data_IF_112703724385
#
_entry.id   IF_112703724385
#
_cell.length_a   1.000
_cell.length_b   1.000
_cell.length_c   1.000
_cell.angle_alpha   90.00
_cell.angle_beta   90.00
_cell.angle_gamma   90.00
#
_symmetry.space_group_name_H-M   'P 1'
#
loop_
_entity.id
_entity.type
_entity.pdbx_description
1 polymer ?
#
# COMPACT_ATOMS: atom_id res chain seq x y z
N UNK A 1 24.73 17.51 -47.31
CA UNK A 1 23.74 17.16 -46.47
C UNK A 1 24.57 15.84 -45.79
N UNK A 2 25.12 15.73 -44.64
CA UNK A 2 25.46 14.37 -43.82
C UNK A 2 23.71 13.57 -43.51
N UNK A 3 23.25 12.40 -44.29
CA UNK A 3 22.40 11.81 -43.33
C UNK A 3 22.99 10.56 -42.35
N UNK A 4 22.86 10.66 -41.22
CA UNK A 4 23.06 9.56 -40.17
C UNK A 4 21.70 8.88 -39.86
N UNK A 5 22.18 7.61 -40.28
CA UNK A 5 21.19 6.49 -40.04
C UNK A 5 21.46 6.21 -38.53
N UNK A 6 20.44 6.16 -37.97
CA UNK A 6 20.51 5.46 -36.28
C UNK A 6 19.98 4.18 -36.40
N UNK A 7 20.70 3.11 -36.14
CA UNK A 7 20.14 1.67 -35.64
C UNK A 7 19.60 1.20 -34.85
N UNK A 8 18.47 1.04 -34.41
CA UNK A 8 17.85 0.80 -33.13
C UNK A 8 17.88 -1.25 -32.81
N UNK A 9 18.22 -0.93 -31.78
CA UNK A 9 18.18 -2.98 -31.21
C UNK A 9 17.60 -2.53 -30.01
N UNK A 10 16.12 -3.55 -30.64
CA UNK A 10 15.03 -3.89 -29.42
C UNK A 10 15.31 -5.31 -28.66
N UNK A 11 15.37 -5.54 -27.15
CA UNK A 11 15.67 -6.58 -26.73
C UNK A 11 14.03 -7.65 -27.38
N UNK A 12 12.87 -7.09 -27.14
CA UNK A 12 11.74 -8.08 -27.67
C UNK A 12 10.77 -6.86 -28.83
N UNK A 13 10.14 -7.58 -29.03
CA UNK A 13 8.99 -7.11 -30.11
C UNK A 13 8.00 -6.12 -29.30
N UNK A 14 7.98 -4.90 -29.50
CA UNK A 14 6.69 -4.37 -29.24
C UNK A 14 5.65 -5.54 -29.56
N UNK A 15 4.88 -5.48 -28.71
CA UNK A 15 3.42 -6.53 -28.87
C UNK A 15 2.22 -5.85 -28.04
N UNK A 16 0.99 -5.78 -29.36
CA UNK A 16 0.00 -6.10 -28.64
C UNK A 16 -0.65 -7.05 -27.94
N UNK A 17 -1.02 -6.79 -26.86
CA UNK A 17 -1.67 -7.95 -26.30
C UNK A 17 -2.99 -8.04 -25.83
N UNK A 18 -3.71 -8.92 -26.58
CA UNK A 18 -5.26 -9.45 -26.99
C UNK A 18 -5.59 -9.82 -24.91
N UNK A 19 -6.45 -9.31 -24.60
CA UNK A 19 -6.72 -10.39 -23.37
C UNK A 19 -8.52 -10.15 -23.54
N UNK A 20 -9.12 -11.12 -22.71
CA UNK A 20 -10.46 -11.55 -22.95
C UNK A 20 -11.49 -9.98 -22.92
N UNK A 21 -11.11 -9.09 -22.70
CA UNK A 21 -12.04 -7.66 -22.23
C UNK A 21 -11.23 -6.11 -22.86
N UNK A 22 -10.00 -6.61 -22.94
CA UNK A 22 -8.98 -5.53 -23.44
C UNK A 22 -7.96 -5.78 -24.56
N UNK A 23 -7.55 -4.41 -25.11
CA UNK A 23 -5.84 -4.74 -25.41
C UNK A 23 -4.78 -4.10 -24.70
N UNK A 24 -3.85 -3.92 -24.75
CA UNK A 24 -2.43 -3.67 -23.85
C UNK A 24 -1.40 -3.76 -24.91
N UNK A 25 -1.44 -2.68 -25.48
CA UNK A 25 -0.25 -2.21 -25.97
C UNK A 25 0.89 -2.29 -25.11
N UNK A 26 2.06 -3.31 -25.34
CA UNK A 26 3.53 -3.23 -25.03
C UNK A 26 4.73 -2.79 -26.00
N UNK A 27 5.35 -1.38 -25.69
CA UNK A 27 5.94 -0.76 -26.29
C UNK A 27 7.69 -1.22 -26.15
N UNK A 28 7.96 -1.74 -27.14
CA UNK A 28 9.57 -2.08 -26.34
C UNK A 28 10.35 -1.23 -26.62
N UNK A 29 11.48 -0.65 -25.84
CA UNK A 29 12.48 0.20 -26.10
C UNK A 29 13.34 -0.55 -26.39
N UNK A 30 14.42 0.50 -27.61
CA UNK A 30 15.69 0.13 -28.06
C UNK A 30 16.94 0.49 -27.02
N UNK A 31 16.52 -0.31 -26.05
CA UNK A 31 17.41 -0.22 -24.85
C UNK A 31 17.30 1.37 -24.00
N UNK A 32 18.23 1.75 -23.75
CA UNK A 32 18.57 3.17 -23.45
C UNK A 32 20.53 4.13 -23.28
N UNK A 33 20.68 4.89 -23.49
CA UNK A 33 21.66 5.44 -22.88
C UNK A 33 22.54 5.29 -21.53
N UNK A 34 23.48 4.88 -21.14
CA UNK A 34 23.81 4.75 -19.73
C UNK A 34 25.06 5.58 -20.26
N UNK A 35 25.60 6.07 -18.59
CA UNK A 35 26.77 7.26 -19.00
C UNK A 35 28.19 6.39 -19.78
N UNK A 36 27.73 4.43 -19.56
CA UNK A 36 29.05 4.05 -20.25
C UNK A 36 28.26 3.64 -21.68
N UNK A 37 27.73 4.32 -22.32
CA UNK A 37 26.92 3.56 -23.62
C UNK A 37 25.71 3.43 -24.00
N UNK A 38 25.20 2.61 -25.25
CA UNK A 38 24.02 2.11 -25.15
C UNK A 38 24.13 0.71 -24.66
N UNK A 39 23.15 0.59 -23.57
CA UNK A 39 22.62 -0.56 -22.91
C UNK A 39 21.26 -1.22 -23.69
N UNK A 40 21.12 -2.55 -23.48
CA UNK A 40 20.30 -3.52 -23.71
C UNK A 40 18.76 -3.13 -22.80
N UNK A 41 19.63 -3.02 -21.17
CA UNK A 41 18.49 -2.99 -20.08
C UNK A 41 18.98 -1.73 -19.61
N UNK A 42 18.51 -0.07 -19.57
CA UNK A 42 18.78 0.91 -19.28
C UNK A 42 18.26 0.71 -17.32
N UNK A 43 18.93 0.78 -16.54
CA UNK A 43 18.57 0.78 -15.18
C UNK A 43 17.82 2.23 -15.00
N UNK A 44 16.49 2.08 -14.86
CA UNK A 44 15.90 3.64 -14.41
C UNK A 44 16.41 4.29 -13.35
N UNK A 45 17.30 4.20 -12.17
CA UNK A 45 17.90 4.53 -11.79
C UNK A 45 19.46 3.97 -11.40
N UNK A 46 20.44 5.29 -11.46
CA UNK A 46 22.02 4.67 -11.22
C UNK A 46 22.23 6.18 -10.16
N UNK A 47 22.83 5.64 -9.32
CA UNK A 47 23.64 6.78 -8.03
C UNK A 47 24.25 6.07 -6.62
N UNK A 48 24.90 7.17 -6.69
CA UNK A 48 25.26 7.23 -4.93
C UNK A 48 24.56 8.06 -3.85
N UNK A 49 24.01 7.09 -2.72
CA UNK A 49 23.62 7.70 -1.68
C UNK A 49 24.54 8.65 -0.60
N UNK A 50 24.42 9.76 -0.26
CA UNK A 50 24.83 10.36 1.05
C UNK A 50 24.83 9.84 2.35
N UNK A 51 24.28 8.95 2.36
CA UNK A 51 23.76 8.08 4.06
C UNK A 51 23.28 6.61 3.59
N UNK A 52 24.66 6.15 2.98
CA UNK A 52 24.92 4.58 2.84
C UNK A 52 25.08 4.17 4.10
N UNK A 53 25.26 4.20 5.16
CA UNK A 53 25.27 3.74 6.34
C UNK A 53 23.47 3.78 7.18
N UNK A 54 22.90 4.55 6.65
CA UNK A 54 21.32 4.88 7.44
C UNK A 54 21.02 4.18 5.76
N UNK A 55 20.96 4.02 5.19
CA UNK A 55 20.09 3.39 3.80
C UNK A 55 20.36 1.72 3.94
N UNK A 56 21.16 1.30 4.29
CA UNK A 56 21.28 -0.23 4.49
C UNK A 56 20.71 -0.41 5.92
N UNK A 57 20.84 0.05 6.88
CA UNK A 57 20.55 -0.41 7.96
C UNK A 57 18.39 -0.55 7.64
N UNK A 58 18.26 0.88 7.25
CA UNK A 58 16.51 0.95 6.77
C UNK A 58 16.15 -0.45 6.07
N UNK A 59 16.93 -0.08 4.25
CA UNK A 59 16.81 -1.55 3.91
C UNK A 59 16.38 -3.27 4.61
N UNK A 60 17.86 -3.02 5.32
CA UNK A 60 17.53 -4.59 6.42
C UNK A 60 15.96 -4.19 6.86
N UNK A 61 15.69 -3.05 7.36
CA UNK A 61 14.68 -3.62 8.34
C UNK A 61 13.29 -4.05 7.20
N UNK A 62 13.22 -3.17 6.07
CA UNK A 62 12.47 -3.21 5.35
C UNK A 62 12.55 -4.54 4.92
N UNK A 63 13.92 -5.24 4.31
CA UNK A 63 13.76 -6.80 4.07
C UNK A 63 13.25 -8.01 5.58
N UNK A 64 13.45 -6.87 6.64
CA UNK A 64 13.52 -8.03 7.75
C UNK A 64 11.75 -8.07 8.22
N UNK A 65 11.28 -6.99 7.65
CA UNK A 65 9.84 -7.00 7.68
C UNK A 65 9.12 -7.90 7.07
N UNK A 66 9.53 -7.67 5.86
CA UNK A 66 9.57 -8.91 4.43
C UNK A 66 9.25 -10.20 4.82
N UNK A 67 10.53 -11.15 5.42
CA UNK A 67 11.18 -12.17 6.39
C UNK A 67 10.16 -12.11 7.68
N UNK A 68 9.25 -11.28 8.49
CA UNK A 68 8.55 -11.82 10.15
C UNK A 68 7.51 -12.08 9.37
N UNK A 69 6.78 -13.10 10.22
CA UNK A 69 5.40 -13.29 10.25
C UNK A 69 5.16 -13.15 12.08
N UNK A 70 4.58 -12.03 12.10
CA UNK A 70 4.10 -11.75 13.18
C UNK A 70 2.67 -12.54 14.14
N UNK A 71 2.08 -13.11 13.32
CA UNK A 71 0.66 -13.55 13.39
C UNK A 71 1.44 -15.42 12.56
N UNK A 72 0.58 -16.22 13.02
CA UNK A 72 0.32 -17.77 12.77
C UNK A 72 -0.55 -18.18 12.77
N UNK A 73 -1.81 -18.05 11.91
CA UNK A 73 -2.82 -18.59 12.24
C UNK A 73 -3.13 -20.41 12.72
N UNK A 74 -4.05 -20.48 13.99
CA UNK A 74 -3.72 -21.98 14.38
C UNK A 74 -4.00 -22.88 13.66
N UNK A 75 -4.96 -23.05 12.28
CA UNK A 75 -4.93 -24.03 11.19
C UNK A 75 -3.98 -23.89 10.46
N UNK A 76 -2.80 -22.96 10.50
CA UNK A 76 -1.94 -23.13 9.21
C UNK A 76 -0.55 -23.59 9.67
N UNK A 77 -0.02 -25.01 10.22
CA UNK A 77 1.08 -25.40 10.62
C UNK A 77 1.87 -26.33 9.19
N UNK A 78 1.77 -25.83 8.05
CA UNK A 78 1.97 -26.22 6.72
C UNK A 78 2.48 -24.95 6.31
N UNK A 79 3.70 -24.65 5.73
CA UNK A 79 3.91 -23.70 4.54
C UNK A 79 4.93 -22.56 4.83
N UNK A 80 6.21 -22.42 4.87
CA UNK A 80 6.75 -21.31 4.43
C UNK A 80 6.30 -20.54 3.36
N UNK A 81 5.56 -19.58 3.48
CA UNK A 81 5.37 -18.58 2.12
C UNK A 81 6.82 -18.39 2.24
N UNK A 82 7.26 -18.10 0.11
CA UNK A 82 8.53 -17.73 -0.01
C UNK A 82 8.12 -16.10 0.33
N UNK A 83 9.51 -15.77 1.37
CA UNK A 83 9.75 -14.24 1.72
C UNK A 83 9.45 -13.59 0.03
N UNK A 84 8.93 -12.58 0.67
CA UNK A 84 8.74 -11.67 -0.33
C UNK A 84 9.34 -10.47 -0.18
N UNK A 85 10.24 -10.40 -0.79
CA UNK A 85 11.06 -8.82 -0.77
C UNK A 85 10.99 -7.87 -1.21
N UNK A 86 11.30 -6.46 -1.46
CA UNK A 86 10.72 -5.39 -1.33
C UNK A 86 10.29 -4.94 -2.66
N UNK A 87 9.32 -4.44 -3.12
CA UNK A 87 8.80 -3.63 -4.52
C UNK A 87 9.65 -2.13 -4.42
N UNK A 88 10.81 -1.89 -5.12
CA UNK A 88 11.58 -0.82 -5.26
C UNK A 88 11.24 0.14 -6.77
N UNK A 89 10.96 1.48 -6.00
CA UNK A 89 10.16 2.57 -7.70
C UNK A 89 11.16 3.22 -7.50
N UNK A 90 11.41 3.92 -8.50
CA UNK A 90 12.22 5.39 -8.60
C UNK A 90 10.81 6.22 -9.40
N UNK A 91 11.01 7.38 -9.05
CA UNK A 91 10.31 8.62 -9.23
C UNK A 91 11.08 9.93 -9.46
N UNK A 92 10.82 10.68 -9.63
CA UNK A 92 11.41 12.32 -9.32
C UNK A 92 11.39 12.48 -7.68
N UNK A 93 11.06 12.26 -6.80
CA UNK A 93 11.22 12.12 -5.86
C UNK A 93 11.70 11.32 -4.87
N UNK A 94 12.50 10.39 -5.52
CA UNK A 94 13.49 9.48 -4.66
C UNK A 94 13.35 8.03 -5.31
N UNK A 95 13.89 7.51 -4.47
CA UNK A 95 14.01 6.17 -4.22
C UNK A 95 13.24 5.45 -3.02
N UNK A 96 11.62 4.57 -3.39
CA UNK A 96 10.92 3.82 -2.65
C UNK A 96 11.53 2.22 -2.63
N UNK A 97 11.23 1.85 -1.48
CA UNK A 97 11.08 0.62 -1.26
C UNK A 97 10.63 -0.23 -0.24
N UNK A 98 8.89 -1.09 -0.76
CA UNK A 98 8.10 -1.29 0.04
C UNK A 98 8.39 -2.46 0.46
N UNK A 99 7.51 -3.05 1.70
CA UNK A 99 7.40 -4.52 1.85
C UNK A 99 6.14 -4.74 3.08
N UNK A 100 5.66 -5.96 2.94
CA UNK A 100 5.07 -6.01 3.43
C UNK A 100 5.24 -7.56 4.69
N UNK A 101 5.23 -7.23 5.89
CA UNK A 101 5.27 -9.13 6.38
C UNK A 101 4.73 -10.24 6.30
N UNK A 102 4.90 -11.20 6.42
CA UNK A 102 4.85 -12.93 5.74
C UNK A 102 2.97 -12.76 6.08
N UNK A 103 2.70 -11.89 7.02
CA UNK A 103 1.30 -12.05 7.80
C UNK A 103 0.25 -11.02 7.01
N UNK A 104 0.85 -10.02 6.44
CA UNK A 104 0.42 -8.71 5.92
C UNK A 104 0.21 -7.85 6.51
N UNK A 105 0.20 -8.06 7.92
CA UNK A 105 -0.05 -7.74 9.09
C UNK A 105 1.00 -5.74 9.82
N UNK A 106 2.15 -6.02 9.13
CA UNK A 106 2.76 -4.78 9.16
C UNK A 106 2.91 -4.54 7.67
N UNK A 107 3.38 -3.20 7.06
CA UNK A 107 3.72 -2.51 5.92
C UNK A 107 5.28 -1.91 6.34
N UNK A 108 6.10 -1.37 5.78
CA UNK A 108 6.77 -1.03 5.88
C UNK A 108 7.66 -0.50 4.54
N UNK A 109 7.66 0.77 4.75
CA UNK A 109 7.89 1.95 3.27
C UNK A 109 9.56 2.52 3.96
N UNK A 110 10.46 2.56 2.62
CA UNK A 110 11.74 2.99 2.97
C UNK A 110 11.57 4.26 1.81
N UNK A 111 11.14 5.35 2.04
CA UNK A 111 11.67 6.42 1.12
C UNK A 111 12.82 7.28 1.49
N UNK A 112 13.69 7.57 0.28
CA UNK A 112 15.37 7.95 0.05
C UNK A 112 15.00 8.92 -0.83
N UNK A 113 14.94 10.49 -0.31
CA UNK A 113 14.72 11.77 -0.77
C UNK A 113 15.60 11.80 -1.89
N UNK A 114 15.17 12.35 -3.35
CA UNK A 114 15.99 12.65 -4.32
C UNK A 114 17.27 13.68 -3.60
N UNK A 115 17.03 14.43 -2.71
CA UNK A 115 18.06 15.13 -2.43
C UNK A 115 19.13 14.49 -1.45
N UNK A 116 18.97 13.37 -1.17
CA UNK A 116 20.00 12.45 -0.65
C UNK A 116 20.61 11.06 -1.90
N UNK A 117 20.74 11.69 -2.93
CA UNK A 117 20.68 11.10 -4.35
C UNK A 117 21.64 11.55 -5.26
N UNK A 118 23.29 11.23 -5.21
CA UNK A 118 23.33 11.99 -6.10
C UNK A 118 23.66 10.75 -7.66
N UNK A 119 22.35 11.07 -8.28
CA UNK A 119 22.11 10.25 -9.34
C UNK A 119 22.16 10.82 -10.86
N UNK A 120 23.10 9.54 -11.41
CA UNK A 120 23.70 9.69 -12.74
C UNK A 120 22.54 9.90 -13.77
N UNK A 121 21.41 8.94 -13.32
CA UNK A 121 20.60 8.34 -13.95
C UNK A 121 18.91 8.23 -13.17
N UNK A 122 18.30 9.00 -13.52
CA UNK A 122 16.98 8.64 -12.78
C UNK A 122 15.59 8.99 -13.47
N UNK A 123 14.34 7.53 -13.94
CA UNK A 123 13.64 7.93 -14.42
C UNK A 123 12.20 6.98 -13.47
N UNK A 124 11.10 6.96 -13.96
CA UNK A 124 10.40 6.47 -13.62
C UNK A 124 10.23 4.96 -13.69
N UNK A 125 10.19 3.96 -12.97
CA UNK A 125 10.23 2.41 -12.92
C UNK A 125 9.74 1.85 -11.38
N UNK A 126 9.99 1.03 -11.93
CA UNK A 126 9.48 -0.23 -10.71
C UNK A 126 10.19 -1.69 -10.73
N UNK A 127 10.47 -2.34 -10.24
CA UNK A 127 10.87 -3.56 -9.82
C UNK A 127 10.37 -4.08 -8.75
N UNK A 128 11.04 -5.11 -8.54
CA UNK A 128 10.64 -6.01 -7.02
C UNK A 128 11.83 -7.07 -7.16
N UNK A 129 12.24 -6.80 -6.05
CA UNK A 129 14.11 -7.43 -5.77
C UNK A 129 14.32 -8.75 -4.77
N UNK A 130 14.84 -9.88 -4.62
CA UNK A 130 14.66 -10.30 -3.43
C UNK A 130 15.97 -9.76 -2.08
N UNK A 131 16.17 -9.49 -1.54
CA UNK A 131 17.36 -8.60 -0.38
C UNK A 131 18.27 -9.83 -0.17
N UNK A 132 18.17 -11.09 -0.64
CA UNK A 132 18.91 -11.80 -0.25
C UNK A 132 20.50 -12.41 0.75
N UNK A 133 20.70 -13.10 1.21
CA UNK A 133 22.02 -13.57 2.39
C UNK A 133 23.17 -12.44 2.12
N UNK A 134 23.25 -13.02 0.24
CA UNK A 134 24.25 -11.91 -0.04
C UNK A 134 24.40 -10.67 0.25
N UNK A 135 23.49 -9.75 -0.92
CA UNK A 135 22.92 -8.37 -0.68
C UNK A 135 23.00 -7.72 0.93
N UNK A 136 22.28 -8.62 2.20
CA UNK A 136 22.30 -8.23 3.24
C UNK A 136 23.54 -8.28 4.08
N UNK A 137 24.26 -9.38 3.36
CA UNK A 137 25.73 -9.34 4.37
C UNK A 137 26.67 -7.77 3.69
N UNK A 138 26.21 -7.53 2.37
CA UNK A 138 26.74 -6.29 1.86
C UNK A 138 26.60 -5.17 2.80
N UNK A 139 25.09 -5.19 2.70
CA UNK A 139 24.65 -4.01 3.33
C UNK A 139 24.75 -3.72 5.39
N UNK A 140 25.07 -4.99 5.49
CA UNK A 140 25.54 -5.02 7.25
C UNK A 140 26.69 -4.96 7.42
N UNK A 141 27.91 -4.93 6.35
CA UNK A 141 29.35 -4.47 6.66
C UNK A 141 29.37 -3.33 5.90
N UNK A 142 28.47 -2.40 5.71
CA UNK A 142 29.02 -1.42 5.36
C UNK A 142 29.27 -0.17 6.44
N UNK A 143 30.39 0.87 6.69
CA UNK A 143 30.56 1.80 7.89
C UNK A 143 30.13 3.08 7.24
N UNK A 144 29.79 3.86 8.25
CA UNK A 144 29.85 5.33 8.22
C UNK A 144 30.69 5.81 6.70
N UNK A 145 30.28 6.28 6.34
CA UNK A 145 31.18 7.15 5.01
C UNK A 145 31.26 6.34 3.72
N UNK A 146 31.82 4.76 4.04
CA UNK A 146 31.56 4.21 2.90
C UNK A 146 30.72 4.50 1.85
N UNK A 147 30.82 4.17 0.67
CA UNK A 147 30.18 4.74 -0.32
C UNK A 147 29.33 3.65 -0.93
N UNK A 148 27.45 3.73 -1.70
CA UNK A 148 27.14 2.73 -1.96
C UNK A 148 26.77 2.63 -3.70
N UNK A 149 26.84 2.29 -4.46
CA UNK A 149 25.77 2.55 -5.54
C UNK A 149 25.04 1.41 -6.16
N UNK A 150 23.94 2.48 -6.68
CA UNK A 150 22.58 0.77 -6.68
C UNK A 150 22.50 1.41 -8.27
N UNK A 151 22.31 0.52 -8.92
CA UNK A 151 21.31 0.25 -10.38
C UNK A 151 20.48 -0.34 -10.19
N UNK A 152 19.17 0.21 -11.16
CA UNK A 152 17.83 -0.14 -10.60
C UNK A 152 17.29 -0.35 -12.00
N UNK A 153 16.94 -1.16 -12.27
CA UNK A 153 15.97 -1.68 -13.66
C UNK A 153 15.30 -2.63 -13.72
N UNK A 154 14.41 -3.35 -14.63
CA UNK A 154 13.70 -4.03 -14.77
C UNK A 154 14.33 -5.80 -14.49
N UNK A 155 15.38 -5.79 -14.82
CA UNK A 155 16.00 -7.64 -14.82
C UNK A 155 16.33 -7.15 -13.02
N UNK A 156 16.38 -6.11 -12.15
CA UNK A 156 16.74 -6.25 -10.48
C UNK A 156 17.13 -4.94 -10.14
N UNK A 157 18.06 -5.57 -8.98
CA UNK A 157 18.79 -4.08 -8.10
C UNK A 157 20.44 -4.93 -8.25
N UNK A 158 20.92 -4.16 -8.62
CA UNK A 158 22.76 -4.09 -8.54
C UNK A 158 23.12 -3.43 -6.94
N UNK A 159 23.53 -3.83 -6.57
CA UNK A 159 24.33 -3.30 -5.41
C UNK A 159 25.99 -2.86 -5.37
N UNK A 160 26.52 -2.30 -5.40
CA UNK A 160 28.18 -1.96 -5.59
C UNK A 160 28.37 -1.56 -4.14
N UNK A 161 29.73 -1.89 -3.41
CA UNK A 161 30.37 -1.17 -2.40
C UNK A 161 31.76 -1.70 -2.45
N UNK A 162 32.35 -1.33 -1.81
CA UNK A 162 34.08 -1.23 -1.45
C UNK A 162 34.38 -2.89 -1.71
N UNK A 163 34.11 -3.95 -1.31
CA UNK A 163 33.61 -5.31 -0.77
C UNK A 163 33.60 -5.74 -2.49
N UNK A 164 32.89 -5.27 -3.43
CA UNK A 164 32.23 -6.07 -4.79
C UNK A 164 31.31 -5.41 -4.92
N UNK A 165 30.22 -6.55 -6.09
CA UNK A 165 29.20 -6.20 -6.33
C UNK A 165 27.86 -7.48 -5.93
N UNK A 166 26.68 -7.30 -5.71
CA UNK A 166 25.73 -7.91 -5.78
C UNK A 166 24.72 -7.66 -6.72
N UNK A 167 24.32 -8.43 -7.48
CA UNK A 167 22.73 -8.72 -7.79
C UNK A 167 21.75 -9.23 -7.74
N UNK A 168 20.67 -8.56 -7.93
CA UNK A 168 19.62 -8.86 -7.32
C UNK A 168 18.28 -9.43 -8.06
N UNK A 169 17.87 -10.40 -8.90
CA UNK A 169 16.90 -10.76 -9.80
C UNK A 169 15.67 -10.16 -9.62
N UNK A 170 14.99 -10.04 -10.28
CA UNK A 170 13.36 -9.19 -10.36
C UNK A 170 12.90 -10.64 -9.85
N UNK A 171 11.90 -11.13 -8.65
CA UNK A 171 11.44 -12.07 -8.48
C UNK A 171 9.47 -11.55 -8.58
N UNK A 172 8.62 -12.86 -8.53
CA UNK A 172 7.70 -12.80 -8.75
C UNK A 172 6.69 -12.23 -7.06
N UNK A 173 6.01 -11.19 -7.37
CA UNK A 173 5.44 -10.45 -6.52
C UNK A 173 3.89 -11.13 -6.30
N UNK A 174 4.02 -11.46 -4.99
CA UNK A 174 2.94 -12.33 -4.35
C UNK A 174 1.71 -11.52 -4.42
N UNK A 175 0.22 -11.79 -4.62
CA UNK A 175 -1.22 -11.28 -5.23
C UNK A 175 -1.48 -10.87 -3.28
N UNK A 176 -1.33 -11.28 -2.60
CA UNK A 176 -1.53 -10.54 -1.28
C UNK A 176 -1.24 -9.66 -0.87
N UNK A 177 0.54 -8.76 -1.79
CA UNK A 177 0.96 -7.48 -1.37
C UNK A 177 -0.09 -6.67 -2.39
N UNK A 178 -0.36 -6.92 -3.94
CA UNK A 178 -1.96 -6.19 -4.46
C UNK A 178 -2.08 -6.09 -3.53
N UNK A 179 -3.43 -6.49 -3.03
CA UNK A 179 -4.41 -6.57 -1.96
C UNK A 179 -4.04 -5.38 -0.62
N UNK A 180 -2.48 -6.08 -0.07
CA UNK A 180 -2.14 -5.58 0.51
C UNK A 180 -2.22 -3.53 0.41
N UNK A 181 -1.56 -3.34 -0.55
CA UNK A 181 -1.28 -1.79 -0.97
C UNK A 181 -2.14 -0.90 -1.37
N UNK A 182 -3.00 -1.95 -1.76
CA UNK A 182 -4.93 -0.92 -2.15
C UNK A 182 -5.27 -0.39 -0.57
N UNK A 183 -4.86 -1.72 0.22
CA UNK A 183 -5.59 -1.28 1.61
C UNK A 183 -5.19 -0.50 2.71
N UNK A 184 -3.69 -0.56 2.36
CA UNK A 184 -2.12 0.53 3.01
C UNK A 184 -2.93 2.01 2.41
N UNK A 185 -3.23 2.15 1.05
CA UNK A 185 -3.19 3.02 0.50
C UNK A 185 -4.37 3.61 1.22
N UNK A 186 -5.39 2.89 1.24
CA UNK A 186 -6.80 3.88 1.20
C UNK A 186 -7.01 4.20 3.21
N UNK A 187 -6.37 3.11 3.70
CA UNK A 187 -6.52 3.86 5.32
C UNK A 187 -5.22 4.46 5.72
N UNK A 188 -4.24 4.69 5.00
CA UNK A 188 -3.51 5.85 5.20
C UNK A 188 -3.86 7.04 4.47
N UNK A 189 -5.06 7.22 3.70
CA UNK A 189 -5.17 8.34 3.11
C UNK A 189 -6.52 9.16 4.49
N UNK A 190 -6.70 8.49 5.14
CA UNK A 190 -7.75 8.90 6.05
C UNK A 190 -7.07 9.46 7.56
N UNK A 191 -5.48 9.21 7.30
CA UNK A 191 -5.26 9.70 8.82
C UNK A 191 -4.32 10.87 9.01
N UNK A 192 -4.03 11.69 10.10
CA UNK A 192 -3.58 12.49 10.21
C UNK A 192 -2.60 12.92 11.13
N UNK A 193 -1.23 13.48 11.01
CA UNK A 193 -0.26 12.92 12.29
C UNK A 193 -1.33 13.59 13.97
N UNK A 194 -0.98 12.68 14.86
CA UNK A 194 -1.75 12.75 15.97
C UNK A 194 -0.55 13.03 16.71
N UNK A 195 0.70 12.52 16.77
CA UNK A 195 2.00 12.55 17.84
C UNK A 195 3.54 12.97 17.12
N UNK A 196 4.31 13.74 17.45
CA UNK A 196 5.39 13.64 17.05
C UNK A 196 6.75 13.73 18.12
N UNK A 197 7.33 12.72 18.41
CA UNK A 197 8.35 12.70 19.56
C UNK A 197 10.13 13.05 19.00
N UNK A 198 10.66 14.07 19.68
CA UNK A 198 12.19 14.03 19.37
C UNK A 198 12.95 12.41 19.23
N UNK A 199 14.20 12.32 18.95
CA UNK A 199 14.74 11.69 18.65
C UNK A 199 15.23 10.89 19.96
N UNK A 200 15.03 11.36 21.58
CA UNK A 200 15.05 10.59 22.83
C UNK A 200 14.08 10.51 23.02
N UNK A 201 12.76 10.92 23.17
CA UNK A 201 11.56 10.61 23.52
C UNK A 201 11.35 9.43 22.58
N UNK A 202 11.39 9.34 21.07
CA UNK A 202 11.35 8.53 20.24
C UNK A 202 12.15 6.96 20.79
N UNK A 203 13.26 6.95 21.45
CA UNK A 203 14.29 6.39 21.77
C UNK A 203 13.90 5.25 22.66
N UNK A 204 13.31 6.52 23.99
CA UNK A 204 12.68 5.79 24.90
C UNK A 204 11.29 5.02 25.12
N UNK A 205 10.20 5.50 24.18
CA UNK A 205 9.09 4.74 23.63
C UNK A 205 9.28 3.51 23.12
N UNK A 206 9.73 3.50 21.91
CA UNK A 206 10.49 2.23 21.28
C UNK A 206 11.46 1.13 22.31
N UNK A 207 12.36 1.56 23.16
CA UNK A 207 12.48 0.29 23.81
C UNK A 207 11.75 0.20 25.04
N UNK A 208 10.92 0.94 25.60
CA UNK A 208 9.59 0.67 26.26
C UNK A 208 8.17 -0.32 26.16
N UNK A 209 8.65 -0.21 24.55
CA UNK A 209 7.71 -1.47 23.88
C UNK A 209 7.68 -3.28 24.16
N UNK A 210 6.94 -3.52 24.55
CA UNK A 210 7.16 -5.28 25.22
C UNK A 210 7.92 -5.97 24.01
N UNK A 211 8.71 -7.14 24.73
CA UNK A 211 9.33 -7.83 23.34
C UNK A 211 8.89 -8.75 22.88
N UNK A 212 7.35 -9.30 23.48
CA UNK A 212 6.31 -9.73 23.05
C UNK A 212 5.20 -9.78 23.17
N UNK A 213 3.67 -10.27 22.61
CA UNK A 213 2.43 -9.74 23.06
C UNK A 213 1.41 -11.01 22.84
N UNK A 214 0.48 -11.30 23.31
CA UNK A 214 -0.79 -12.00 22.81
C UNK A 214 -1.35 -11.59 21.82
N UNK A 215 -1.94 -12.46 20.99
CA UNK A 215 -2.45 -12.36 19.63
C UNK A 215 -3.50 -11.32 19.76
N UNK A 216 -4.13 -10.81 20.65
CA UNK A 216 -4.90 -10.37 21.14
C UNK A 216 -4.53 -9.13 21.59
N UNK A 217 -3.77 -8.33 22.28
CA UNK A 217 -2.66 -7.44 22.60
C UNK A 217 -2.56 -6.15 22.06
N UNK A 218 -4.05 -5.36 21.87
CA UNK A 218 -3.94 -3.79 21.60
C UNK A 218 -3.89 -3.25 22.82
N UNK A 219 -2.61 -2.20 22.36
CA UNK A 219 -2.18 -1.31 23.33
C UNK A 219 -2.57 0.24 22.37
N UNK A 220 -2.60 1.64 23.18
CA UNK A 220 -2.61 2.74 22.49
C UNK A 220 -1.77 3.85 23.21
N UNK A 221 -1.04 4.26 22.19
CA UNK A 221 0.16 5.02 22.11
C UNK A 221 -1.25 6.28 22.74
N UNK A 222 -0.35 6.99 24.04
CA UNK A 222 -1.39 8.26 24.86
C UNK A 222 -0.07 9.47 24.65
N UNK A 223 -0.62 10.67 24.39
CA UNK A 223 0.66 11.85 25.16
C UNK A 223 0.74 11.36 26.66
N UNK A 224 1.85 11.51 26.81
CA UNK A 224 2.53 11.86 28.34
C UNK A 224 3.54 13.43 28.15
N UNK A 225 3.76 13.64 29.14
CA UNK A 225 4.54 15.03 29.21
C UNK A 225 5.51 15.87 28.10
N UNK A 226 6.34 14.63 27.94
CA UNK A 226 7.55 14.75 26.70
C UNK A 226 7.55 13.51 26.38
N UNK A 227 6.61 12.41 26.23
CA UNK A 227 6.87 11.48 25.69
C UNK A 227 5.06 10.48 25.33
N UNK A 228 5.39 9.74 25.00
CA UNK A 228 4.46 8.45 24.91
C UNK A 228 4.19 7.48 25.72
N UNK A 229 2.78 7.62 26.34
CA UNK A 229 2.76 5.91 26.86
C UNK A 229 1.78 4.91 26.64
N UNK A 230 1.93 3.74 26.91
CA UNK A 230 0.61 2.86 26.26
C UNK A 230 -0.26 2.67 27.01
N UNK A 231 -1.50 2.63 26.70
CA UNK A 231 -2.73 2.40 27.36
C UNK A 231 -3.45 1.26 27.06
N UNK A 232 -4.45 0.68 27.94
CA UNK A 232 -5.18 -0.60 27.34
C UNK A 232 -6.37 -0.19 26.85
N UNK A 233 -6.95 1.10 26.99
CA UNK A 233 -8.29 1.80 26.37
C UNK A 233 -7.62 2.97 25.21
N UNK A 234 -8.73 3.01 24.34
CA UNK A 234 -9.15 3.99 23.32
C UNK A 234 -9.07 5.66 24.23
N UNK A 235 -8.26 6.63 23.74
CA UNK A 235 -8.95 8.32 24.51
C UNK A 235 -8.69 8.94 23.25
N UNK A 236 -9.46 10.19 23.49
CA UNK A 236 -8.78 10.91 22.69
C UNK A 236 -7.72 11.52 22.26
N UNK A 237 -7.03 11.67 20.72
CA UNK A 237 -5.72 11.84 20.71
C UNK A 237 -4.69 10.29 20.68
N UNK A 238 -5.01 9.28 20.97
CA UNK A 238 -4.56 7.98 20.77
C UNK A 238 -4.40 7.56 19.56
N UNK A 239 -2.92 6.96 19.55
CA UNK A 239 -2.94 5.98 18.06
C UNK A 239 -2.22 4.43 18.30
N UNK A 240 -3.28 3.64 17.89
CA UNK A 240 -3.52 2.21 18.00
C UNK A 240 -1.90 1.58 17.81
N UNK A 241 -1.74 0.79 18.78
CA UNK A 241 -0.60 0.16 18.68
C UNK A 241 -0.75 -1.31 18.74
N UNK A 242 -1.38 -1.93 17.71
CA UNK A 242 -2.02 -3.62 18.17
C UNK A 242 -0.76 -4.20 17.50
N UNK A 243 -0.48 -5.08 18.52
CA UNK A 243 0.90 -5.71 18.89
C UNK A 243 2.26 -5.03 18.92
N UNK A 244 2.11 -4.58 20.11
CA UNK A 244 3.30 -3.53 20.27
C UNK A 244 4.62 -3.76 19.97
N UNK A 245 4.43 -5.31 20.08
CA UNK A 245 6.28 -5.74 19.67
C UNK A 245 6.53 -5.50 18.23
N UNK A 246 5.68 -5.33 17.41
CA UNK A 246 5.21 -5.15 15.69
C UNK A 246 6.29 -3.92 15.27
N UNK A 247 5.99 -2.90 16.66
CA UNK A 247 6.97 -1.30 16.01
C UNK A 247 8.46 -1.29 16.67
N UNK A 248 8.74 -2.15 17.22
CA UNK A 248 9.93 -2.72 17.79
C UNK A 248 10.78 -3.08 16.49
N UNK A 249 10.16 -3.15 15.17
CA UNK A 249 11.56 -3.27 14.14
C UNK A 249 11.91 -2.53 13.74
N UNK A 250 12.23 -0.85 14.13
CA UNK A 250 12.24 0.19 14.26
C UNK A 250 13.67 0.42 14.85
N UNK A 251 14.15 -0.56 16.04
CA UNK A 251 15.41 -0.58 17.11
C UNK A 251 16.28 -0.36 16.29
N UNK A 252 16.71 -1.18 14.67
CA UNK A 252 18.08 -0.96 14.55
C UNK A 252 18.21 0.13 14.12
N UNK A 253 17.28 0.82 14.16
CA UNK A 253 17.49 2.50 13.11
C UNK A 253 17.84 3.63 15.09
N UNK A 254 17.45 3.01 16.16
CA UNK A 254 17.23 3.93 17.49
C UNK A 254 18.28 5.29 17.04
N UNK A 255 19.38 4.61 16.81
CA UNK A 255 20.84 5.78 16.92
C UNK A 255 20.65 6.71 15.52
N UNK A 256 19.97 6.67 14.32
CA UNK A 256 19.57 7.18 13.23
C UNK A 256 18.47 8.10 13.42
N UNK A 257 17.22 7.74 14.12
CA UNK A 257 15.82 8.57 14.12
C UNK A 257 16.25 9.49 14.75
N UNK A 258 15.80 10.82 14.13
CA UNK A 258 15.94 11.97 14.34
C UNK A 258 14.51 12.48 14.84
N UNK A 259 13.66 11.81 14.84
CA UNK A 259 12.02 12.36 14.98
C UNK A 259 11.45 10.85 14.36
N UNK A 260 9.99 10.93 15.39
CA UNK A 260 9.26 9.33 14.83
C UNK A 260 7.64 10.62 15.45
N UNK A 261 7.27 10.22 14.19
CA UNK A 261 5.85 10.76 13.82
C UNK A 261 4.81 9.70 14.01
N UNK A 262 3.61 9.81 14.70
CA UNK A 262 2.03 8.97 14.55
C UNK A 262 1.45 9.15 14.24
N UNK A 263 0.54 8.61 13.18
CA UNK A 263 -0.59 8.91 12.58
C UNK A 263 -1.78 7.62 12.83
N UNK A 264 -2.79 8.90 12.78
CA UNK A 264 -3.77 7.62 12.82
C UNK A 264 -5.53 8.54 12.49
N UNK A 265 -6.47 8.23 12.07
CA UNK A 265 -7.59 8.40 11.78
C UNK A 265 -8.55 9.00 13.27
N UNK A 266 -8.88 9.85 13.41
CA UNK A 266 -9.52 10.18 14.61
C UNK A 266 -10.13 9.27 15.39
N UNK A 267 -9.30 8.82 16.50
CA UNK A 267 -10.23 8.08 17.71
C UNK A 267 -11.04 8.53 19.02
N UNK A 268 -11.82 8.08 19.79
CA UNK A 268 -12.91 8.41 20.62
C UNK A 268 -12.42 6.81 21.77
N UNK A 269 -12.93 7.19 22.91
CA UNK A 269 -13.27 6.40 24.16
C UNK A 269 -14.06 5.28 23.48
N UNK A 270 -13.92 4.11 23.39
CA UNK A 270 -14.01 2.89 23.35
C UNK A 270 -13.92 2.44 21.62
N UNK A 271 -13.44 3.23 21.19
CA UNK A 271 -13.23 2.97 19.57
C UNK A 271 -12.56 1.50 19.64
N UNK A 272 -12.84 0.62 18.29
CA UNK A 272 -12.39 0.01 18.17
C UNK A 272 -10.89 -0.23 17.76
N UNK A 273 -10.05 -1.41 17.89
CA UNK A 273 -8.85 -0.98 16.88
C UNK A 273 -9.07 -0.78 15.60
N UNK A 274 -8.00 0.24 15.28
CA UNK A 274 -7.88 0.92 14.22
C UNK A 274 -6.44 0.91 13.28
N UNK A 275 -5.90 0.94 12.27
CA UNK A 275 -4.91 1.08 11.45
C UNK A 275 -4.23 2.20 12.27
N UNK A 276 -2.61 2.34 11.96
CA UNK A 276 -2.10 3.29 12.33
C UNK A 276 -0.58 3.51 11.38
N UNK A 277 0.03 4.22 11.01
CA UNK A 277 1.28 4.33 10.40
C UNK A 277 2.07 4.87 11.44
N UNK A 278 3.74 4.80 11.55
CA UNK A 278 4.59 5.21 12.51
C UNK A 278 5.84 5.64 11.61
N UNK A 279 6.38 7.12 11.21
CA UNK A 279 7.21 7.47 10.33
C UNK A 279 8.50 7.92 11.15
N UNK A 280 9.72 6.88 10.90
CA UNK A 280 11.04 7.77 11.76
C UNK A 280 11.78 8.34 10.31
N UNK A 281 12.01 9.44 10.94
CA UNK A 281 12.60 10.57 10.06
C UNK A 281 14.59 10.21 10.54
N UNK A 282 14.78 10.06 9.37
CA UNK A 282 16.65 9.43 8.92
C UNK A 282 16.69 10.35 8.58
N UNK A 283 18.36 10.52 8.70
CA UNK A 283 19.13 11.36 7.54
C UNK A 283 18.98 11.01 6.05
N UNK A 284 18.45 11.72 5.63
CA UNK A 284 18.50 12.07 4.26
C UNK A 284 17.28 10.37 3.68
N UNK A 285 16.72 10.27 4.98
CA UNK A 285 15.27 9.08 4.66
C UNK A 285 14.55 9.00 5.39
N UNK A 286 13.11 8.33 5.00
CA UNK A 286 12.14 8.16 6.37
C UNK A 286 11.84 6.56 5.97
N UNK A 287 11.53 5.87 6.95
CA UNK A 287 11.02 4.69 7.01
C UNK A 287 9.82 4.52 8.01
N UNK A 288 8.71 4.10 7.47
CA UNK A 288 7.03 4.37 7.36
C UNK A 288 6.70 2.77 8.38
N UNK A 289 6.45 2.53 9.29
CA UNK A 289 5.76 1.20 9.33
C UNK A 289 4.49 1.69 9.51
N UNK A 290 3.31 0.87 8.95
CA UNK A 290 2.00 0.71 8.72
C UNK A 290 1.50 -0.65 10.15
N UNK A 291 0.85 -0.63 10.64
CA UNK A 291 0.31 -1.63 11.63
C UNK A 291 -1.06 -1.93 11.38
N UNK A 292 -1.82 -2.84 11.08
CA UNK A 292 -3.01 -3.65 10.87
C UNK A 292 -3.68 -3.29 11.85
N UNK A 293 -4.85 -3.32 12.23
CA UNK A 293 -5.72 -3.40 13.62
C UNK A 293 -5.33 -4.25 14.56
N UNK A 294 -5.38 -5.12 13.89
CA UNK A 294 -4.85 -6.31 15.10
C UNK A 294 -3.92 -7.20 14.83
N UNK A 295 -3.30 -7.85 15.00
CA UNK A 295 -2.28 -9.15 14.71
C UNK A 295 -2.64 -10.03 13.83
N UNK A 296 -3.88 -11.08 14.11
CA UNK A 296 -4.58 -11.98 13.23
C UNK A 296 -5.14 -11.06 11.98
N UNK A 297 -5.05 -10.04 11.63
CA UNK A 297 -5.61 -9.37 10.67
C UNK A 297 -4.51 -8.76 10.04
N UNK A 298 -4.44 -9.15 8.69
CA UNK A 298 -3.37 -8.10 8.39
C UNK A 298 -3.80 -7.40 6.28
N UNK A 299 -3.42 -6.46 6.36
CA UNK A 299 -4.10 -5.00 5.73
C UNK A 299 -4.46 -5.89 4.27
N UNK A 300 -4.47 -6.97 3.89
CA UNK A 300 -4.68 -7.43 2.39
C UNK A 300 -6.46 -8.56 2.83
N UNK A 301 -6.97 -7.96 3.86
CA UNK A 301 -8.19 -8.50 4.43
C UNK A 301 -9.17 -7.48 4.60
N UNK A 302 -8.66 -6.42 4.77
CA UNK A 302 -9.32 -5.11 4.83
C UNK A 302 -10.70 -5.09 4.51
N UNK A 303 -10.88 -4.78 3.16
CA UNK A 303 -12.04 -4.35 2.59
C UNK A 303 -12.37 -3.28 2.08
N UNK A 304 -11.19 -2.52 2.65
CA UNK A 304 -11.69 -0.78 2.82
C UNK A 304 -11.75 -0.43 1.37
N UNK A 305 -11.24 -0.76 0.02
CA UNK A 305 -11.22 -0.58 -1.37
C UNK A 305 -12.91 -0.77 -1.15
N UNK A 306 -13.34 -1.55 -0.91
CA UNK A 306 -14.82 -2.15 -1.26
C UNK A 306 -15.69 -1.55 -2.34
N UNK A 307 -15.69 -0.56 -1.46
CA UNK A 307 -17.12 0.68 -1.99
C UNK A 307 -16.59 1.42 -3.24
N UNK A 308 -15.26 2.04 -3.09
CA UNK A 308 -14.98 2.36 -4.14
C UNK A 308 -14.83 1.56 -5.55
N UNK A 309 -14.34 0.76 -5.40
CA UNK A 309 -14.11 -0.39 -6.66
C UNK A 309 -15.95 -0.76 -7.14
N UNK A 310 -16.74 -0.66 -5.93
CA UNK A 310 -18.41 -0.79 -6.43
C UNK A 310 -18.95 0.44 -7.04
N UNK A 311 -18.59 1.20 -7.33
CA UNK A 311 -18.84 1.99 -8.13
C UNK A 311 -18.74 2.00 -9.49
N UNK A 312 -19.94 1.80 -10.47
CA UNK A 312 -20.33 1.29 -12.11
C UNK A 312 -18.84 2.17 -12.56
N UNK A 313 -18.94 3.52 -12.62
CA UNK A 313 -17.90 4.36 -13.08
C UNK A 313 -16.37 4.46 -12.90
N UNK A 314 -16.12 3.51 -11.51
CA UNK A 314 -14.83 3.73 -11.22
C UNK A 314 -13.70 3.11 -12.05
N UNK A 315 -14.20 1.95 -13.03
CA UNK A 315 -13.15 1.34 -14.09
C UNK A 315 -12.77 2.47 -14.78
N UNK A 316 -14.01 3.01 -16.21
CA UNK A 316 -13.53 4.65 -16.67
C UNK A 316 -13.54 5.20 -15.98
N UNK A 317 -13.17 5.79 -14.90
CA UNK A 317 -12.49 6.87 -14.43
C UNK A 317 -11.15 6.05 -13.96
N UNK A 318 -10.83 5.16 -13.62
CA UNK A 318 -9.32 4.61 -13.39
C UNK A 318 -8.43 4.49 -14.73
N UNK A 319 -9.06 4.22 -15.79
CA UNK A 319 -8.75 4.29 -16.75
C UNK A 319 -8.25 5.79 -17.64
N UNK A 320 -9.17 6.65 -17.64
CA UNK A 320 -8.72 7.78 -17.82
C UNK A 320 -7.70 8.85 -17.00
N UNK A 321 -8.03 8.68 -15.47
CA UNK A 321 -6.94 8.60 -14.53
C UNK A 321 -5.14 8.00 -15.08
N UNK A 322 -5.50 6.65 -15.27
CA UNK A 322 -4.02 5.90 -15.91
C UNK A 322 -3.52 7.01 -17.07
N UNK A 323 -4.03 7.21 -18.20
CA UNK A 323 -3.63 8.55 -19.47
C UNK A 323 -3.21 9.91 -18.65
N UNK A 324 -3.48 10.32 -17.63
CA UNK A 324 -3.03 11.53 -16.90
C UNK A 324 -1.76 11.41 -16.14
N UNK A 325 -1.72 10.29 -15.57
CA UNK A 325 -0.44 10.02 -14.38
C UNK A 325 0.37 9.29 -15.68
N UNK A 326 -0.06 8.70 -16.92
CA UNK A 326 1.24 8.74 -17.72
C UNK A 326 2.07 9.96 -17.90
N UNK A 327 1.62 11.07 -18.12
CA UNK A 327 2.24 12.62 -18.24
C UNK A 327 2.57 13.67 -17.15
N UNK A 328 1.77 13.14 -15.90
CA UNK A 328 1.49 13.80 -14.99
C UNK A 328 2.12 13.39 -14.00
N UNK A 329 3.67 13.19 -13.29
CA UNK A 329 4.18 12.44 -11.99
C UNK A 329 3.44 13.31 -10.99
N UNK A 330 2.76 14.23 -10.62
CA UNK A 330 2.68 14.79 -9.14
C UNK A 330 0.51 14.44 -9.35
N UNK A 331 0.61 13.63 -8.17
CA UNK A 331 -0.73 12.65 -8.06
C UNK A 331 -1.60 13.76 -6.80
N UNK A 332 -2.26 14.93 -7.36
CA UNK A 332 -2.86 16.08 -6.73
C UNK A 332 -3.90 15.77 -7.11
N UNK A 333 -5.14 15.34 -6.11
CA UNK A 333 -6.41 14.95 -6.22
C UNK A 333 -7.21 16.36 -7.12
N UNK A 334 -7.44 17.43 -6.42
CA UNK A 334 -8.37 18.60 -7.04
C UNK A 334 -7.46 18.72 -8.18
N UNK A 335 -6.15 18.78 -8.73
CA UNK A 335 -5.48 18.76 -9.67
C UNK A 335 -5.92 18.00 -10.90
N UNK A 336 -6.02 16.54 -10.74
CA UNK A 336 -6.67 15.20 -11.47
C UNK A 336 -8.17 15.44 -11.38
N UNK A 337 -9.14 15.75 -10.60
CA UNK A 337 -10.13 16.12 -10.78
C UNK A 337 -10.69 17.12 -11.87
N UNK A 338 -9.75 18.53 -11.89
CA UNK A 338 -10.05 19.08 -12.69
C UNK A 338 -9.73 18.74 -14.14
N UNK A 339 -8.62 18.09 -14.46
CA UNK A 339 -8.06 17.71 -15.72
C UNK A 339 -9.00 16.61 -16.49
N UNK A 340 -9.46 15.06 -15.31
CA UNK A 340 -10.45 14.63 -15.83
C UNK A 340 -11.81 15.05 -15.91
N UNK A 341 -11.72 15.79 -15.60
CA UNK A 341 -13.64 16.38 -15.52
C UNK A 341 -14.39 15.61 -14.68
N UNK A 342 -14.05 15.07 -13.55
CA UNK A 342 -14.35 14.48 -12.44
C UNK A 342 -14.58 14.78 -11.29
N UNK A 343 -15.75 14.82 -10.22
CA UNK A 343 -14.84 15.25 -8.75
C UNK A 343 -14.24 14.38 -7.83
N UNK A 344 -14.12 15.42 -6.58
CA UNK A 344 -12.93 14.72 -5.71
C UNK A 344 -13.26 13.62 -5.53
N UNK A 345 -14.38 13.02 -5.26
CA UNK A 345 -15.07 12.14 -4.75
C UNK A 345 -14.57 10.42 -5.66
N UNK A 346 -15.08 10.62 -7.05
CA UNK A 346 -14.86 9.84 -8.32
C UNK A 346 -13.36 9.51 -8.41
N UNK A 347 -12.89 10.82 -8.35
CA UNK A 347 -10.97 10.79 -8.36
C UNK A 347 -10.24 9.81 -7.41
N UNK A 348 -11.29 9.91 -6.27
CA UNK A 348 -9.99 8.91 -5.15
C UNK A 348 -10.71 7.75 -5.38
N UNK A 349 -11.78 7.51 -5.81
CA UNK A 349 -12.31 6.24 -6.21
C UNK A 349 -12.01 5.39 -7.35
N UNK A 350 -11.41 6.18 -8.41
CA UNK A 350 -10.69 5.63 -9.36
C UNK A 350 -9.13 5.65 -8.96
N UNK A 351 -8.42 6.26 -8.13
CA UNK A 351 -6.81 6.09 -7.52
C UNK A 351 -7.31 4.86 -6.82
N UNK A 352 -8.17 4.21 -5.83
CA UNK A 352 -8.06 3.27 -4.80
C UNK A 352 -8.43 2.27 -6.02
N UNK A 353 -8.81 2.32 -7.20
CA UNK A 353 -8.92 1.28 -8.61
C UNK A 353 -7.36 0.69 -8.91
N UNK A 354 -6.63 2.18 -8.97
CA UNK A 354 -5.56 2.04 -9.51
C UNK A 354 -4.36 1.69 -8.07
N UNK A 355 -4.69 1.88 -6.82
CA UNK A 355 -4.05 1.32 -6.06
C UNK A 355 -4.14 -0.24 -5.79
N UNK A 356 -5.61 -0.80 -5.96
CA UNK A 356 -5.59 -2.24 -6.50
C UNK A 356 -4.51 -3.31 -7.40
N UNK A 357 -4.71 -2.11 -8.10
CA UNK A 357 -3.45 -2.21 -9.38
C UNK A 357 -2.41 -2.67 -8.88
N UNK A 358 -1.97 -1.64 -7.84
CA UNK A 358 -0.51 -1.65 -7.52
C UNK A 358 -0.06 -0.69 -7.91
N UNK A 359 -0.30 0.53 -8.95
CA UNK A 359 -0.08 1.61 -9.71
C UNK A 359 -0.13 3.18 -8.93
N UNK A 360 -0.45 2.84 -7.41
CA UNK A 360 -0.36 4.08 -6.87
C UNK A 360 -0.51 3.65 -5.47
N UNK A 361 0.58 4.64 -4.77
CA UNK A 361 0.42 4.44 -3.04
C UNK A 361 0.14 5.47 -2.42
N UNK A 362 0.01 5.98 -0.83
CA UNK A 362 -0.01 7.14 -0.60
C UNK A 362 0.68 7.36 0.87
N UNK A 363 1.27 8.37 1.08
CA UNK A 363 1.80 9.16 1.95
C UNK A 363 1.88 9.96 2.96
N UNK A 364 1.53 8.85 3.89
CA UNK A 364 0.46 10.18 5.39
C UNK A 364 2.06 11.17 5.79
N UNK A 365 3.06 10.95 5.54
CA UNK A 365 3.90 12.37 6.18
C UNK A 365 3.72 13.33 5.36
N UNK A 366 3.91 13.01 3.77
CA UNK A 366 3.04 14.44 2.96
C UNK A 366 1.90 14.57 2.45
N UNK A 367 0.86 13.65 2.89
CA UNK A 367 -0.53 13.65 2.86
C UNK A 367 -0.82 13.79 1.21
N UNK A 368 0.15 13.04 0.41
CA UNK A 368 0.20 13.31 -0.87
C UNK A 368 -0.30 11.56 -1.69
N UNK A 369 -0.34 11.46 -3.13
CA UNK A 369 -0.59 10.32 -3.41
C UNK A 369 1.15 9.94 -4.02
N UNK A 370 0.95 9.29 -4.24
CA UNK A 370 2.44 8.78 -5.50
C UNK A 370 2.46 7.65 -6.37
N UNK A 371 3.34 7.34 -7.46
CA UNK A 371 3.03 6.52 -8.58
C UNK A 371 4.13 5.28 -7.61
N UNK A 372 3.34 4.16 -8.33
CA UNK A 372 4.07 2.86 -8.14
C UNK A 372 3.39 2.08 -9.13
N UNK A 373 4.41 2.50 -10.22
CA UNK A 373 3.82 1.55 -11.75
C UNK A 373 3.78 0.32 -12.04
N UNK A 374 3.65 -0.93 -11.11
CA UNK A 374 3.54 -1.96 -11.27
C UNK A 374 2.88 -2.81 -12.47
N UNK A 375 3.53 -3.71 -12.94
CA UNK A 375 2.54 -3.94 -14.01
C UNK A 375 1.66 -5.22 -13.98
N UNK A 376 0.25 -4.59 -14.02
CA UNK A 376 -0.31 -5.56 -13.38
C UNK A 376 -1.84 -5.98 -14.79
N UNK A 377 -1.66 -7.08 -14.63
CA UNK A 377 -3.07 -7.50 -15.19
C UNK A 377 -3.85 -7.74 -15.14
N UNK A 378 -4.84 -7.49 -16.23
CA UNK A 378 -6.72 -7.01 -15.36
C UNK A 378 -6.90 -8.34 -14.98
N UNK A 379 -7.02 -9.51 -15.33
CA UNK A 379 -7.58 -10.56 -14.91
C UNK A 379 -7.18 -10.88 -13.16
N UNK A 380 -5.55 -10.19 -12.66
CA UNK A 380 -5.70 -10.38 -11.49
C UNK A 380 -6.71 -9.40 -10.69
N UNK A 381 -7.15 -8.71 -11.22
CA UNK A 381 -7.94 -7.26 -10.50
C UNK A 381 -9.35 -8.22 -10.03
N UNK A 382 -10.27 -8.83 -10.98
CA UNK A 382 -11.53 -9.22 -10.30
C UNK A 382 -11.58 -10.81 -9.65
N UNK A 383 -10.20 -11.48 -9.44
CA UNK A 383 -9.75 -12.46 -9.16
C UNK A 383 -9.75 -11.76 -7.33
N UNK A 384 -9.08 -10.57 -7.29
CA UNK A 384 -8.71 -10.11 -5.80
C UNK A 384 -9.95 -9.67 -4.54
N UNK A 385 -11.19 -9.59 -5.16
CA UNK A 385 -11.79 -8.86 -4.79
C UNK A 385 -13.61 -10.21 -4.50
N UNK A 386 -13.24 -11.46 -3.75
CA UNK A 386 -14.28 -12.44 -3.67
C UNK A 386 -15.91 -11.90 -3.57
N UNK A 387 -15.68 -10.77 -2.39
CA UNK A 387 -16.85 -10.15 -1.97
C UNK A 387 -17.57 -9.41 -3.07
N UNK A 388 -16.94 -8.01 -3.54
CA UNK A 388 -17.59 -7.61 -4.61
C UNK A 388 -17.72 -8.51 -5.78
N UNK A 389 -17.15 -9.38 -6.08
CA UNK A 389 -17.97 -10.68 -7.09
C UNK A 389 -19.36 -10.96 -6.86
N UNK A 390 -18.99 -11.25 -5.85
CA UNK A 390 -20.60 -12.22 -4.95
C UNK A 390 -21.30 -10.61 -4.81
N UNK A 391 -21.25 -9.69 -4.69
CA UNK A 391 -21.86 -8.72 -4.71
C UNK A 391 -22.92 -8.24 -5.89
N UNK A 392 -21.99 -8.07 -7.04
CA UNK A 392 -22.37 -7.69 -8.25
C UNK A 392 -23.02 -9.05 -8.61
N UNK A 393 -22.74 -10.42 -8.93
CA UNK A 393 -23.73 -11.49 -9.23
C UNK A 393 -25.11 -11.39 -8.50
N UNK A 394 -25.01 -10.55 -7.12
CA UNK A 394 -26.09 -10.58 -6.49
C UNK A 394 -27.64 -9.69 -6.79
N UNK A 395 -26.68 -8.36 -7.18
CA UNK A 395 -26.92 -7.25 -8.43
C UNK A 395 -28.07 -7.84 -9.62
N UNK A 396 -27.49 -8.43 -10.45
CA UNK A 396 -27.24 -8.66 -11.23
C UNK A 396 -28.58 -9.84 -11.68
N UNK A 397 -28.53 -10.74 -10.57
CA UNK A 397 -29.56 -11.78 -10.60
C UNK A 397 -31.34 -11.59 -10.10
N UNK A 398 -31.19 -10.25 -9.76
CA UNK A 398 -32.73 -9.49 -9.40
C UNK A 398 -32.83 -10.21 -7.87
N UNK A 399 -32.02 -10.80 -7.33
CA UNK A 399 -32.29 -11.49 -5.92
C UNK A 399 -32.28 -10.43 -4.51
N UNK A 400 -32.66 -8.96 -5.14
CA UNK A 400 -32.80 -8.32 -4.62
C UNK A 400 -34.27 -7.47 -4.76
N UNK A 401 -35.12 -7.65 -3.27
CA UNK A 401 -36.32 -6.50 -3.13
C UNK A 401 -36.36 -5.60 -1.93
N UNK A 402 -36.87 -4.65 -2.08
CA UNK A 402 -37.20 -3.50 -1.38
C UNK A 402 -38.36 -4.00 -0.74
N UNK A 403 -38.51 -3.98 0.53
CA UNK A 403 -39.36 -4.42 1.89
C UNK A 403 -39.72 -3.42 2.30
N UNK A 404 -39.58 -2.04 2.48
CA UNK A 404 -40.16 -1.18 3.27
C UNK A 404 -39.43 0.28 3.24
N UNK A 405 -39.51 0.96 3.69
CA UNK A 405 -39.24 2.61 4.07
C UNK A 405 -38.55 1.98 5.66
N UNK A 406 -37.36 2.36 5.78
CA UNK A 406 -36.99 1.88 7.54
C UNK A 406 -37.10 2.96 7.99
N UNK A 407 -36.88 3.20 9.58
CA UNK A 407 -37.10 3.88 9.96
C UNK A 407 -35.69 5.03 10.13
N UNK A 408 -36.37 6.52 9.58
CA UNK A 408 -36.07 7.73 9.03
C UNK A 408 -36.10 7.89 7.82
N UNK A 409 -37.05 7.05 6.65
CA UNK A 409 -37.50 6.77 5.26
C UNK A 409 -36.28 6.47 4.62
N UNK A 410 -34.93 6.05 4.99
CA UNK A 410 -34.10 5.17 4.24
C UNK A 410 -34.57 3.31 3.80
N UNK A 411 -34.44 2.82 2.55
CA UNK A 411 -34.85 1.84 2.62
C UNK A 411 -34.73 0.49 3.04
N UNK A 412 -35.50 -0.51 3.37
CA UNK A 412 -35.08 -1.51 3.68
C UNK A 412 -34.93 -2.66 2.54
N UNK A 413 -34.47 -3.58 2.39
CA UNK A 413 -34.25 -4.30 1.66
C UNK A 413 -33.90 -5.72 1.79
N UNK A 414 -34.21 -7.01 1.05
CA UNK A 414 -34.11 -8.23 1.21
C UNK A 414 -33.68 -8.73 0.11
N UNK A 415 -32.59 -9.60 0.59
CA UNK A 415 -31.47 -10.07 -0.09
C UNK A 415 -30.82 -11.82 -0.37
N UNK A 416 -31.55 -11.96 -1.41
CA UNK A 416 -31.53 -13.47 -1.67
C UNK A 416 -30.06 -14.13 -1.84
N UNK A 417 -29.15 -14.77 -0.54
CA UNK A 417 -28.64 -15.35 -0.96
C UNK A 417 -28.23 -17.40 -0.95
N UNK A 418 -28.35 -18.35 -2.10
CA UNK A 418 -28.30 -18.81 -1.65
C UNK A 418 -30.05 -19.57 -1.16
N UNK A 419 -29.92 -20.46 -0.37
CA UNK A 419 -31.35 -20.73 0.11
C UNK A 419 -31.24 -19.46 1.70
N UNK A 420 -30.63 -18.74 1.81
CA UNK A 420 -31.12 -17.48 3.05
C UNK A 420 -31.29 -16.39 2.55
N UNK A 421 -32.20 -15.35 3.18
CA UNK A 421 -32.83 -14.61 3.27
C UNK A 421 -32.03 -13.34 4.08
N UNK A 422 -31.31 -11.99 3.80
CA UNK A 422 -30.73 -10.99 4.81
C UNK A 422 -31.37 -10.13 4.89
N UNK A 423 -31.36 -9.09 5.84
CA UNK A 423 -32.20 -8.08 5.77
C UNK A 423 -30.86 -7.37 5.78
N UNK A 424 -31.17 -5.91 4.90
CA UNK A 424 -30.17 -4.82 4.42
C UNK A 424 -30.86 -3.55 4.69
N UNK A 425 -30.59 -2.46 5.50
CA UNK A 425 -30.99 -1.17 6.04
C UNK A 425 -30.42 -0.38 5.56
N UNK A 426 -30.20 0.73 5.09
CA UNK A 426 -29.56 1.73 4.23
C UNK A 426 -29.67 2.78 5.57
N UNK A 427 -28.50 3.20 5.44
CA UNK A 427 -28.31 4.59 6.24
C UNK A 427 -28.54 5.94 6.42
N UNK A 428 -28.61 6.95 6.43
CA UNK A 428 -29.15 8.30 6.04
C UNK A 428 -28.61 8.72 4.88
N UNK A 429 -27.55 8.20 4.72
CA UNK A 429 -26.42 8.68 3.34
C UNK A 429 -25.98 7.20 2.52
N UNK A 430 -27.39 6.81 1.70
CA UNK A 430 -27.61 5.80 1.11
C UNK A 430 -25.78 5.68 0.44
N UNK A 431 -25.16 6.47 -0.03
CA UNK A 431 -23.49 6.41 -0.56
C UNK A 431 -22.52 6.32 0.53
N UNK A 432 -23.02 6.43 1.86
CA UNK A 432 -22.33 5.67 3.02
C UNK A 432 -22.13 4.47 3.08
N UNK A 433 -21.62 3.56 2.38
CA UNK A 433 -21.72 1.98 2.66
C UNK A 433 -21.00 1.62 3.60
N UNK A 434 -20.53 2.15 4.80
CA UNK A 434 -20.09 1.83 6.37
C UNK A 434 -21.29 1.75 7.18
N UNK A 435 -22.28 2.80 6.64
CA UNK A 435 -23.47 2.75 7.55
C UNK A 435 -24.35 1.95 7.11
N UNK A 436 -24.24 0.89 6.38
CA UNK A 436 -25.67 0.03 6.03
C UNK A 436 -25.22 -1.00 7.25
N UNK A 437 -26.36 -1.48 7.85
CA UNK A 437 -26.49 -3.02 8.72
C UNK A 437 -27.18 -3.81 7.49
N UNK A 438 -26.21 -5.04 8.05
CA UNK A 438 -27.00 -6.26 7.12
C UNK A 438 -27.15 -7.41 8.43
N UNK A 439 -28.01 -8.28 7.98
CA UNK A 439 -28.42 -9.24 9.27
C UNK A 439 -27.38 -10.73 9.08
N UNK A 440 -26.66 -10.70 8.18
CA UNK A 440 -25.58 -11.46 7.31
C UNK A 440 -24.52 -11.99 9.10
N UNK A 441 -23.90 -13.23 8.83
CA UNK A 441 -23.28 -12.95 9.97
C UNK A 441 -21.86 -13.18 9.34
N UNK A 442 -21.41 -12.21 8.15
CA UNK A 442 -20.08 -11.63 8.30
C UNK A 442 -20.47 -9.59 9.04
N UNK A 443 -21.75 -9.52 9.09
CA UNK A 443 -22.03 -8.03 9.38
C UNK A 443 -22.16 -8.31 11.20
N UNK A 444 -22.99 -9.49 11.66
CA UNK A 444 -23.00 -9.46 12.79
C UNK A 444 -21.84 -9.30 13.48
N UNK A 445 -20.43 -10.25 13.32
CA UNK A 445 -19.70 -10.36 13.49
C UNK A 445 -18.54 -9.13 13.17
N UNK A 446 -18.39 -8.64 12.53
CA UNK A 446 -17.16 -7.37 12.66
C UNK A 446 -17.67 -6.07 12.42
N UNK A 447 -19.10 -5.74 12.22
CA UNK A 447 -20.35 -4.38 12.31
C UNK A 447 -19.43 -3.42 11.46
N UNK A 448 -18.83 -3.22 10.49
CA UNK A 448 -18.60 -2.76 9.27
C UNK A 448 -17.04 -2.52 9.40
N UNK A 449 -16.10 -3.13 10.88
CA UNK A 449 -14.53 -2.89 10.59
C UNK A 449 -13.75 -3.37 9.70
N UNK A 450 -14.13 -4.43 9.12
CA UNK A 450 -14.07 -5.44 7.82
C UNK A 450 -14.15 -5.29 6.56
N UNK A 451 -14.76 -3.69 6.65
CA UNK A 451 -15.40 -3.74 5.06
C UNK A 451 -16.51 -4.22 4.88
N UNK A 452 -17.60 -4.06 3.91
CA UNK A 452 -18.89 -4.27 3.96
C UNK A 452 -19.04 -5.40 3.34
N UNK A 453 -20.19 -6.09 4.33
CA UNK A 453 -20.32 -7.64 3.57
C UNK A 453 -21.53 -7.62 2.02
N UNK A 454 -21.13 -8.79 1.42
CA UNK A 454 -21.16 -8.84 -0.47
C UNK A 454 -23.18 -8.51 -0.28
N UNK A 455 -23.46 -8.44 0.69
CA UNK A 455 -25.32 -8.26 0.58
C UNK A 455 -25.24 -6.53 0.41
N UNK A 456 -24.36 -5.54 1.49
CA UNK A 456 -25.05 -4.85 1.85
C UNK A 456 -24.16 -4.00 0.27
N UNK A 457 -23.31 -4.27 0.05
CA UNK A 457 -22.40 -3.91 -0.97
C UNK A 457 -23.58 -4.55 -2.36
N UNK A 458 -24.06 -4.90 -2.69
CA UNK A 458 -24.65 -5.50 -3.59
C UNK A 458 -26.41 -4.01 -3.54
N UNK A 459 -26.58 -4.30 -2.21
CA UNK A 459 -27.97 -3.19 -2.35
C UNK A 459 -26.70 -1.33 -2.78
N UNK A 460 -25.61 -1.52 -1.92
CA UNK A 460 -25.52 -0.19 -2.51
C UNK A 460 -25.20 -0.07 -4.26
N UNK A 461 -24.79 -1.42 -4.48
CA UNK A 461 -24.93 -1.43 -6.60
C UNK A 461 -26.09 -0.82 -6.96
N UNK A 462 -26.82 -1.67 -6.15
CA UNK A 462 -28.70 -1.05 -7.49
C UNK A 462 -28.96 0.06 -6.69
N UNK A 463 -28.90 0.30 -5.38
CA UNK A 463 -29.26 1.68 -5.10
C UNK A 463 -28.41 2.98 -6.48
N UNK A 464 -27.20 2.91 -6.23
CA UNK A 464 -26.15 3.84 -7.43
C UNK A 464 -26.50 3.91 -8.71
N UNK A 465 -27.15 2.23 -9.42
CA UNK A 465 -27.19 1.99 -10.48
C UNK A 465 -29.14 2.81 -11.08
N UNK A 466 -29.74 2.78 -9.86
CA UNK A 466 -30.94 3.16 -9.96
C UNK A 466 -31.22 4.92 -9.69
N UNK A 467 -30.17 5.45 -8.96
CA UNK A 467 -29.81 6.71 -8.95
C UNK A 467 -29.06 7.52 -10.49
N UNK A 468 -28.50 6.70 -10.92
CA UNK A 468 -27.54 7.31 -12.53
C UNK A 468 -28.39 7.24 -13.31
N UNK A 469 -29.77 6.25 -13.55
CA UNK A 469 -30.31 6.53 -14.86
C UNK A 469 -32.13 6.95 -14.43
#
# INVERSE_FOLDING_TARGET
MSAYTLDYTYTAPSALIDGADSRALSLATSGGSTPEGAASHPYFFSGFLERADVYATALLVVARVARTRFYVPPSSLAGALRAADPVVTSTAEGLRFESFSACCGVYARLDVDSSALDASHSAVGVTNVDVNPPLRAALASLRAGEPIHLNVGDDGLLTTTLDGSVMEEKVPLPIRWLKGFAETQMLSSRMSPVHSLDAAAARTFIHSLPRNSSTKAVLWATRAVRSLRLATRATAGSVCVAGPERLRVLEPLIRHIQRLDAYSEPVSAGNAPVPSVWVAHLPGARLSIGLSPEKSRGFSGEGSVLQALSNPNTAQNADMLSVLLSFEPRIDVPVMSARAGLDEAATRDALALLASSGQVGFDAHAGEYFHRPLPVHPEALTAMHPRLVGAKKLADSGAIERVGAGEHGTGEYSVRSGANTYTVVLPADPYAVEGYLCSCPWWLKYRGTRGPCKHALAVSILYREHAAG
#
